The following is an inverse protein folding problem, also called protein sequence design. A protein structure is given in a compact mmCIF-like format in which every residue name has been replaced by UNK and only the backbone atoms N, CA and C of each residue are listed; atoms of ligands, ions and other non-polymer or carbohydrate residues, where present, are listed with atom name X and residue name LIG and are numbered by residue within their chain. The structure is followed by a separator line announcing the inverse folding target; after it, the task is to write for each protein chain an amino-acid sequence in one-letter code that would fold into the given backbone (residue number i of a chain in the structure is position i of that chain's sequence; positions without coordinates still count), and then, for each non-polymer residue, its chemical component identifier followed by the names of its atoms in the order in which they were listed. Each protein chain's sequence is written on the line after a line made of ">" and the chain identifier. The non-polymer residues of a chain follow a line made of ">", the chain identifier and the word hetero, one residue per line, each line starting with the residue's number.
data_IF_594310351371
#
_entry.id   IF_594310351371
#
_cell.length_a   1.000
_cell.length_b   1.000
_cell.length_c   1.000
_cell.angle_alpha   90.00
_cell.angle_beta   90.00
_cell.angle_gamma   90.00
#
_symmetry.space_group_name_H-M   'P 1'
#
loop_
_entity.id
_entity.type
_entity.pdbx_description
1 polymer ?
#
# COMPACT_ATOMS: atom_id res chain seq x y z
N UNK A 1 12.65 30.38 -1.02
CA UNK A 1 13.20 30.20 0.48
C UNK A 1 12.24 29.16 0.67
N UNK A 2 10.76 29.44 0.88
CA UNK A 2 9.34 28.47 1.19
C UNK A 2 9.15 27.64 0.22
N UNK A 3 9.33 27.17 -0.86
CA UNK A 3 9.43 26.27 -1.60
C UNK A 3 10.08 25.42 -1.29
N UNK A 4 11.57 25.59 -1.02
CA UNK A 4 12.69 24.75 -0.76
C UNK A 4 12.62 23.95 0.70
N UNK A 5 11.92 24.87 1.48
CA UNK A 5 11.44 23.92 3.10
C UNK A 5 10.18 22.87 2.68
N UNK A 6 9.34 23.46 2.02
CA UNK A 6 8.09 22.48 1.90
C UNK A 6 8.75 20.89 0.92
N UNK A 7 9.71 21.37 -0.37
CA UNK A 7 10.14 20.21 -1.10
C UNK A 7 10.99 19.21 0.05
N UNK A 8 11.99 19.76 0.96
CA UNK A 8 12.79 19.45 1.80
C UNK A 8 11.87 18.33 2.34
N UNK A 9 10.73 18.67 3.12
CA UNK A 9 9.61 18.19 3.55
C UNK A 9 8.71 16.81 3.35
N UNK A 10 8.91 17.21 2.16
CA UNK A 10 8.25 15.71 1.30
C UNK A 10 9.18 15.12 1.13
N UNK A 11 10.65 15.48 0.62
CA UNK A 11 11.47 14.40 0.38
C UNK A 11 12.07 13.57 1.70
N UNK A 12 11.80 14.45 3.21
CA UNK A 12 11.93 13.44 4.54
C UNK A 12 10.39 12.36 4.70
N UNK A 13 9.37 12.81 4.10
CA UNK A 13 8.61 12.18 4.59
C UNK A 13 8.26 10.60 3.09
N UNK A 14 8.42 11.32 2.01
CA UNK A 14 9.17 10.12 1.05
C UNK A 14 10.06 8.84 1.31
N UNK A 15 10.77 9.62 1.38
CA UNK A 15 11.86 8.49 2.65
C UNK A 15 11.28 7.58 3.67
N UNK A 16 10.83 8.95 4.73
CA UNK A 16 10.05 7.73 5.86
C UNK A 16 9.09 6.60 5.03
N UNK A 17 8.16 7.02 4.22
CA UNK A 17 7.18 6.19 3.54
C UNK A 17 7.95 5.11 3.00
N UNK A 18 8.87 5.23 1.94
CA UNK A 18 9.87 4.09 1.38
C UNK A 18 10.43 2.75 2.23
N UNK A 19 10.51 3.95 3.85
CA UNK A 19 11.56 3.15 4.64
C UNK A 19 10.46 1.92 5.39
N UNK A 20 9.58 2.24 5.42
CA UNK A 20 8.15 1.75 5.69
C UNK A 20 6.89 0.40 5.19
N UNK A 21 7.16 0.81 3.77
CA UNK A 21 6.88 -0.16 2.95
C UNK A 21 7.18 -1.55 2.73
N UNK A 22 8.27 -2.09 3.12
CA UNK A 22 8.27 -3.40 2.95
C UNK A 22 7.75 -4.03 4.86
N UNK A 23 7.67 -3.58 5.48
CA UNK A 23 6.67 -3.35 6.69
C UNK A 23 5.43 -3.64 6.83
N UNK A 24 4.88 -2.72 5.70
CA UNK A 24 3.39 -2.63 5.82
C UNK A 24 3.11 -3.95 4.64
N UNK A 25 4.09 -4.09 4.11
CA UNK A 25 3.77 -5.25 3.06
C UNK A 25 3.11 -6.39 3.58
N UNK A 26 4.57 -6.27 4.84
CA UNK A 26 4.35 -7.84 5.26
C UNK A 26 3.19 -7.47 6.52
N UNK A 27 2.91 -6.84 6.79
CA UNK A 27 1.41 -6.65 7.35
C UNK A 27 0.46 -6.52 6.84
N UNK A 28 0.44 -6.73 5.17
CA UNK A 28 -0.83 -6.49 4.95
C UNK A 28 -1.04 -8.18 4.33
N UNK A 29 0.24 -8.99 4.29
CA UNK A 29 0.54 -10.31 4.09
C UNK A 29 -0.43 -11.02 5.58
N UNK A 30 0.35 -10.54 6.24
CA UNK A 30 -0.28 -11.51 7.83
C UNK A 30 -1.72 -11.05 8.09
N UNK A 31 -2.13 -10.10 7.20
CA UNK A 31 -3.73 -9.60 7.36
C UNK A 31 -4.43 -10.17 6.44
N UNK A 32 -3.65 -10.56 5.32
CA UNK A 32 -4.71 -11.51 4.66
C UNK A 32 -4.47 -12.69 4.75
N UNK A 33 -3.61 -13.44 5.41
CA UNK A 33 -3.32 -14.81 5.84
C UNK A 33 -4.63 -14.96 6.97
N UNK A 34 -4.67 -13.98 7.77
CA UNK A 34 -6.13 -13.95 8.65
C UNK A 34 -7.90 -13.87 8.16
N UNK A 35 -7.93 -13.87 6.57
CA UNK A 35 -8.76 -12.51 6.04
C UNK A 35 -10.04 -13.31 6.45
N UNK A 36 -10.96 -13.14 6.12
CA UNK A 36 -12.28 -14.24 7.08
C UNK A 36 -12.49 -15.60 7.98
N UNK A 37 -11.16 -14.76 9.32
CA UNK A 37 -11.52 -15.22 10.22
C UNK A 37 -12.02 -14.30 11.34
N UNK A 38 -11.83 -12.92 10.81
CA UNK A 38 -12.68 -12.34 11.76
C UNK A 38 -12.99 -10.65 11.40
N UNK A 39 -13.51 -10.12 11.46
CA UNK A 39 -13.98 -8.45 10.93
C UNK A 39 -12.88 -7.70 11.13
N UNK A 40 -12.13 -7.81 12.16
CA UNK A 40 -10.85 -6.82 12.11
C UNK A 40 -9.95 -7.28 11.52
N UNK A 41 -9.63 -8.58 11.35
CA UNK A 41 -8.42 -8.92 9.68
C UNK A 41 -8.98 -7.36 8.69
N UNK A 42 -10.17 -8.25 8.34
CA UNK A 42 -10.85 -7.26 6.81
C UNK A 42 -10.70 -5.69 6.87
N UNK A 43 -10.78 -4.94 8.42
CA UNK A 43 -10.45 -4.12 8.39
C UNK A 43 -8.66 -4.06 8.93
N UNK A 44 -7.91 -4.64 8.85
CA UNK A 44 -6.93 -4.36 9.04
C UNK A 44 -6.24 -4.05 7.61
N UNK A 45 -6.90 -5.33 6.54
CA UNK A 45 -6.40 -5.14 5.14
C UNK A 45 -6.56 -3.79 4.35
N UNK A 46 -7.54 -3.31 4.90
CA UNK A 46 -8.70 -2.03 4.41
C UNK A 46 -7.78 -0.87 4.77
N UNK A 47 -7.31 -1.04 6.05
CA UNK A 47 -6.33 0.52 6.79
C UNK A 47 -5.22 0.25 6.11
N UNK A 48 -4.14 -0.60 5.99
CA UNK A 48 -3.26 -1.02 5.20
C UNK A 48 -3.49 -0.16 3.68
N UNK A 49 -4.02 -1.00 2.80
CA UNK A 49 -4.31 -0.41 1.51
C UNK A 49 -4.92 0.87 0.86
N UNK A 50 -5.82 1.19 2.03
CA UNK A 50 -6.02 2.78 2.10
C UNK A 50 -4.93 3.93 2.07
N UNK A 51 -3.94 3.20 3.01
CA UNK A 51 -3.40 3.99 3.83
C UNK A 51 -1.81 3.99 2.51
N UNK A 52 -1.72 3.15 1.87
CA UNK A 52 -0.74 2.71 0.84
C UNK A 52 -1.49 3.69 -0.55
N UNK A 53 -2.55 3.72 -0.65
CA UNK A 53 -3.06 4.33 -2.00
C UNK A 53 -2.88 5.77 -1.40
N UNK A 54 -3.73 6.30 -0.59
CA UNK A 54 -3.39 7.99 0.09
C UNK A 54 -1.88 8.42 -0.32
N UNK A 55 -1.13 7.68 0.48
CA UNK A 55 0.32 7.75 0.91
C UNK A 55 0.88 8.12 -0.31
N UNK A 56 0.80 6.91 -1.51
CA UNK A 56 1.79 6.77 -2.40
C UNK A 56 1.22 7.57 -3.73
N UNK A 57 0.11 8.71 -3.45
CA UNK A 57 -0.21 9.79 -4.67
C UNK A 57 0.87 11.24 -4.17
N UNK A 58 0.60 11.17 -2.93
CA UNK A 58 1.61 12.13 -1.51
C UNK A 58 2.80 12.39 -1.65
N UNK A 59 3.75 10.62 -1.43
CA UNK A 59 5.02 10.67 -1.27
C UNK A 59 5.54 10.21 -3.35
N UNK A 60 4.90 10.72 -3.78
CA UNK A 60 5.93 10.25 -5.32
C UNK A 60 6.17 8.69 -5.33
N UNK A 61 5.10 7.63 -4.82
CA UNK A 61 5.28 6.50 -5.70
C UNK A 61 3.73 6.22 -6.20
N UNK A 62 3.62 6.39 -7.75
CA UNK A 62 2.31 6.35 -8.37
C UNK A 62 2.01 5.04 -8.80
N UNK A 63 3.10 4.18 -8.89
CA UNK A 63 3.07 2.86 -8.88
C UNK A 63 2.52 2.14 -7.72
N UNK A 64 2.68 2.14 -6.14
CA UNK A 64 2.11 2.08 -5.29
C UNK A 64 0.80 2.47 -5.23
N UNK A 65 0.72 3.75 -5.02
CA UNK A 65 -0.50 4.16 -5.53
C UNK A 65 -1.54 3.14 -6.30
N UNK A 66 -1.74 3.40 -7.41
CA UNK A 66 -2.25 2.69 -8.17
C UNK A 66 -2.45 1.23 -7.84
N UNK A 67 -1.38 0.51 -7.84
CA UNK A 67 -1.63 -1.13 -7.54
C UNK A 67 -2.33 -0.98 -6.01
N UNK A 68 -2.52 -0.24 -4.80
CA UNK A 68 -3.01 -0.11 -3.68
C UNK A 68 -4.71 0.27 -4.14
N UNK A 69 -4.82 1.01 -5.20
CA UNK A 69 -5.76 1.90 -5.26
C UNK A 69 -7.10 0.66 -5.76
N UNK A 70 -5.92 -0.24 -6.88
CA UNK A 70 -7.13 -1.23 -7.40
C UNK A 70 -7.36 -2.01 -6.70
N UNK A 71 -6.51 -2.91 -5.50
CA UNK A 71 -6.99 -3.71 -4.40
C UNK A 71 -8.06 -3.48 -3.63
N UNK A 72 -7.95 -2.02 -3.31
CA UNK A 72 -9.30 -1.15 -2.74
C UNK A 72 -10.46 -1.34 -3.00
N UNK A 73 -10.41 -0.72 -4.52
CA UNK A 73 -11.90 -1.39 -5.37
C UNK A 73 -11.87 -2.72 -5.37
N UNK A 74 -11.13 -3.22 -5.58
CA UNK A 74 -11.70 -5.16 -5.85
C UNK A 74 -12.16 -5.51 -4.79
N UNK A 75 -10.92 -5.35 -3.39
CA UNK A 75 -11.60 -5.48 -2.41
C UNK A 75 -12.95 -4.95 -1.47
N UNK A 76 -13.14 -3.27 -1.69
CA UNK A 76 -13.69 -2.77 -0.92
C UNK A 76 -14.40 -1.65 -1.60
N UNK A 77 -15.41 -1.93 -2.62
CA UNK A 77 -15.96 -0.84 -3.83
C UNK A 77 -16.76 0.03 -3.11
N UNK A 78 -17.41 -0.44 -1.85
CA UNK A 78 -18.14 0.10 -0.85
C UNK A 78 -17.77 0.31 0.35
N UNK A 79 -15.95 0.39 0.68
CA UNK A 79 -16.09 0.02 1.84
C UNK A 79 -16.17 -1.12 2.58
N UNK A 80 -15.85 -1.32 3.88
CA UNK A 80 -15.54 -2.44 4.81
C UNK A 80 -16.79 -3.18 4.95
N UNK A 81 -17.92 -2.03 5.35
CA UNK A 81 -19.22 -2.63 5.72
C UNK A 81 -19.86 -3.71 4.59
N UNK A 82 -19.81 -3.82 3.24
CA UNK A 82 -20.63 -4.13 2.28
C UNK A 82 -19.64 -5.73 1.09
N UNK A 83 -18.03 -5.84 1.79
CA UNK A 83 -17.11 -6.18 1.79
C UNK A 83 -17.54 -7.91 1.33
N UNK A 84 -18.36 -8.33 0.53
CA UNK A 84 -18.26 -9.82 0.06
C UNK A 84 -17.13 -10.08 -0.51
N UNK A 85 -16.14 -10.58 0.17
CA UNK A 85 -14.77 -11.58 -0.67
C UNK A 85 -15.62 -12.70 -1.38
N UNK A 86 -16.08 -12.41 -2.12
CA UNK A 86 -16.54 -13.99 -3.10
C UNK A 86 -15.64 -13.87 -4.34
N UNK A 87 -15.76 -14.88 -4.55
CA UNK A 87 -14.80 -15.87 -5.39
C UNK A 87 -13.82 -15.49 -6.73
N UNK A 88 -14.46 -14.55 -7.04
CA UNK A 88 -13.99 -13.63 -7.93
C UNK A 88 -12.96 -12.58 -7.27
N UNK A 89 -13.43 -12.36 -6.04
CA UNK A 89 -12.15 -11.06 -5.44
C UNK A 89 -10.93 -12.33 -5.18
N UNK A 90 -11.58 -13.47 -4.29
CA UNK A 90 -10.15 -14.33 -4.31
C UNK A 90 -9.61 -14.84 -4.98
N UNK A 91 -9.98 -14.82 -6.30
CA UNK A 91 -9.21 -15.60 -7.21
C UNK A 91 -8.45 -14.57 -7.59
N UNK A 92 -8.61 -13.10 -8.05
CA UNK A 92 -7.25 -12.12 -8.11
C UNK A 92 -6.83 -11.37 -6.58
N UNK A 93 -6.82 -11.75 -6.07
CA UNK A 93 -6.50 -11.30 -4.38
C UNK A 93 -5.06 -11.63 -4.81
N UNK A 94 -4.20 -13.16 -5.17
CA UNK A 94 -2.88 -13.39 -5.49
C UNK A 94 -2.67 -12.43 -6.43
N UNK A 95 -3.16 -11.72 -7.37
CA UNK A 95 -2.58 -11.10 -8.30
C UNK A 95 -2.28 -9.55 -7.95
N UNK A 96 -2.94 -8.76 -7.35
CA UNK A 96 -3.15 -7.43 -6.85
C UNK A 96 -2.16 -7.60 -5.98
N UNK A 97 -2.07 -8.56 -4.67
CA UNK A 97 -0.99 -8.64 -3.96
C UNK A 97 0.12 -8.46 -4.48
N UNK A 98 0.54 -9.38 -5.53
CA UNK A 98 1.35 -9.30 -6.28
C UNK A 98 2.03 -8.28 -7.26
N UNK A 99 0.89 -7.76 -7.41
CA UNK A 99 1.33 -6.10 -8.05
C UNK A 99 1.71 -5.44 -7.45
N UNK A 100 1.12 -5.06 -5.94
CA UNK A 100 1.63 -4.27 -4.67
C UNK A 100 3.11 -4.47 -4.24
N UNK A 101 3.46 -5.96 -3.89
CA UNK A 101 4.74 -6.27 -3.51
C UNK A 101 5.88 -5.70 -4.77
N UNK A 102 5.42 -5.79 -5.94
CA UNK A 102 6.60 -5.35 -7.49
C UNK A 102 6.61 -3.84 -7.41
N UNK A 103 5.33 -3.46 -6.81
CA UNK A 103 5.45 -1.32 -6.98
C UNK A 103 6.32 -1.16 -5.90
N UNK A 104 5.86 -1.57 -4.90
CA UNK A 104 7.08 -1.49 -3.69
C UNK A 104 8.35 -2.01 -3.48
N UNK A 105 8.59 -2.67 -3.94
CA UNK A 105 10.23 -2.96 -4.42
C UNK A 105 10.41 -2.17 -5.26
N UNK A 106 10.00 -1.77 -6.24
CA UNK A 106 10.43 -0.77 -7.63
C UNK A 106 10.53 0.55 -6.75
N UNK A 107 9.71 0.58 -5.67
CA UNK A 107 9.90 2.08 -5.21
C UNK A 107 10.70 2.49 -4.12
N UNK A 108 11.40 0.94 -3.19
CA UNK A 108 12.60 0.97 -2.54
C UNK A 108 13.54 0.48 -3.76
N UNK A 109 13.76 0.01 -4.98
CA UNK A 109 14.79 0.66 -5.52
C UNK A 109 15.09 1.32 -6.51
N UNK A 110 14.47 2.04 -6.54
CA UNK A 110 14.34 3.22 -7.59
C UNK A 110 14.86 4.94 -5.92
N UNK A 111 15.04 4.41 -5.00
CA UNK A 111 15.01 5.27 -3.74
C UNK A 111 16.53 5.38 -3.94
N UNK A 112 17.30 7.00 -5.02
CA UNK A 112 18.21 7.07 -5.20
C UNK A 112 19.45 6.98 -4.27
N UNK A 113 19.17 7.18 -2.95
CA UNK A 113 19.95 7.16 -1.87
C UNK A 113 19.87 5.43 -0.78
N UNK A 114 19.45 4.61 -1.33
CA UNK A 114 19.18 3.65 -0.68
C UNK A 114 20.48 2.52 -0.89
N UNK A 115 21.87 3.25 -1.41
CA UNK A 115 23.21 2.58 -0.98
C UNK A 115 24.29 3.73 -0.71
N UNK A 116 23.66 4.23 0.41
CA UNK A 116 24.56 4.83 1.53
C UNK A 116 24.39 4.35 3.12
N UNK A 117 25.71 3.27 3.23
CA UNK A 117 25.97 2.29 4.27
C UNK A 117 25.61 3.44 5.85
#
# INVERSE_FOLDING_TARGET
>A
MADDLLAAKIAVLQRAFVVQLPERIRALDDALAKLGQDEESVKAVHVIVHSLAGAGATFGCPEVSTAAREMEQAMFPSGIGHSKFDLAVHARLPALVAALKAAAERAVAEDPQSGQP
#
